data_IF_360185424587
#
_entry.id   IF_360185424587
#
_cell.length_a   1.000
_cell.length_b   1.000
_cell.length_c   1.000
_cell.angle_alpha   90.00
_cell.angle_beta   90.00
_cell.angle_gamma   90.00
#
_symmetry.space_group_name_H-M   'P 1'
#
loop_
_entity.id
_entity.type
_entity.pdbx_description
1 polymer ?
#
# COMPACT_ATOMS: atom_id res chain seq x y z
N UNK A 1 -11.66 -20.77 1.67
CA UNK A 1 -10.89 -20.22 1.20
C UNK A 1 -9.73 -21.00 0.62
N UNK A 2 -8.94 -21.52 -0.09
CA UNK A 2 -8.09 -22.18 -0.81
C UNK A 2 -6.56 -21.32 0.12
N UNK A 3 -5.58 -21.88 1.15
CA UNK A 3 -4.53 -21.27 1.48
C UNK A 3 -3.36 -21.37 0.03
N UNK A 4 -2.77 -19.86 0.01
CA UNK A 4 -2.09 -19.48 -0.86
C UNK A 4 -0.76 -20.15 -0.31
N UNK A 5 -0.43 -20.93 -1.22
CA UNK A 5 0.98 -21.12 -0.70
C UNK A 5 2.35 -20.19 -1.27
N UNK A 6 2.87 -19.91 -0.45
CA UNK A 6 3.27 -18.64 -0.37
C UNK A 6 4.96 -18.97 -0.99
N UNK A 7 5.56 -20.14 -0.87
CA UNK A 7 6.50 -20.97 -1.73
C UNK A 7 6.57 -20.76 -3.36
N UNK A 8 5.43 -20.75 -3.89
CA UNK A 8 5.26 -21.03 -5.24
C UNK A 8 4.85 -19.35 -5.76
N UNK A 9 4.50 -18.54 -4.80
CA UNK A 9 4.81 -16.88 -5.80
C UNK A 9 5.87 -16.78 -5.67
N UNK A 10 5.64 -15.38 -7.35
CA UNK A 10 6.66 -14.51 -8.04
C UNK A 10 7.04 -14.18 -7.43
N UNK A 11 6.31 -12.83 -6.59
CA UNK A 11 6.66 -12.24 -5.60
C UNK A 11 7.59 -12.89 -4.73
N UNK A 12 8.71 -12.19 -4.29
CA UNK A 12 9.91 -12.01 -3.73
C UNK A 12 10.10 -10.99 -2.62
N UNK A 13 9.42 -10.50 -1.91
CA UNK A 13 9.69 -9.06 -1.36
C UNK A 13 10.66 -9.70 0.13
N UNK A 14 11.07 -10.43 0.47
CA UNK A 14 12.65 -10.85 1.00
C UNK A 14 14.14 -10.54 0.38
N UNK A 15 13.70 -10.59 -1.09
CA UNK A 15 15.10 -10.41 -1.97
C UNK A 15 14.92 -9.33 -2.22
N UNK A 16 14.42 -8.10 -2.26
CA UNK A 16 13.97 -6.56 -2.08
C UNK A 16 14.93 -6.04 -1.59
N UNK A 17 15.44 -5.25 -1.86
CA UNK A 17 16.34 -4.16 -0.99
C UNK A 17 15.68 -3.12 -0.82
N UNK A 18 15.04 -3.10 0.69
CA UNK A 18 14.41 -1.84 0.78
C UNK A 18 15.30 -0.60 1.57
N UNK A 19 16.53 -0.53 1.61
CA UNK A 19 17.89 0.23 1.87
C UNK A 19 17.89 1.39 0.69
N UNK A 20 17.60 2.72 1.46
CA UNK A 20 18.03 3.77 0.69
C UNK A 20 16.66 4.14 -0.34
N UNK A 21 15.44 3.47 -0.39
CA UNK A 21 14.44 4.58 -0.92
C UNK A 21 14.36 5.95 -0.45
N UNK A 22 14.80 6.49 0.24
CA UNK A 22 14.65 7.28 0.99
C UNK A 22 16.02 8.52 1.93
N UNK A 23 17.04 7.86 1.49
CA UNK A 23 18.33 8.20 2.21
C UNK A 23 18.85 9.02 0.69
N UNK A 24 18.40 9.07 -0.51
CA UNK A 24 19.55 9.98 -1.31
C UNK A 24 18.70 10.30 -2.59
N UNK A 25 17.47 10.76 -1.67
CA UNK A 25 15.98 11.35 -2.70
C UNK A 25 17.18 13.04 -2.80
N UNK A 26 16.51 13.32 -4.03
CA UNK A 26 17.16 14.63 -4.63
C UNK A 26 15.54 15.35 -4.08
N UNK A 27 15.71 16.92 -4.18
CA UNK A 27 14.40 17.60 -3.88
C UNK A 27 12.77 17.50 -4.45
N UNK A 28 13.07 16.80 -6.07
CA UNK A 28 12.46 16.52 -6.98
C UNK A 28 11.42 15.16 -6.35
N UNK A 29 12.19 14.00 -6.01
CA UNK A 29 11.99 12.89 -5.08
C UNK A 29 10.65 13.70 -3.76
N UNK A 30 11.95 14.05 -2.99
CA UNK A 30 11.02 14.82 -1.83
C UNK A 30 9.93 15.13 -2.26
N UNK A 31 9.78 16.18 -2.83
CA UNK A 31 8.27 16.60 -3.29
C UNK A 31 7.40 15.92 -3.84
N UNK A 32 7.61 14.71 -5.19
CA UNK A 32 6.87 13.96 -5.36
C UNK A 32 6.23 13.30 -3.98
N UNK A 33 6.95 12.70 -2.82
CA UNK A 33 6.70 11.99 -1.94
C UNK A 33 5.77 12.58 -0.59
N UNK A 34 6.09 13.85 -0.96
CA UNK A 34 5.49 14.85 0.01
C UNK A 34 4.05 15.05 -0.60
N UNK A 35 3.86 15.11 -1.84
CA UNK A 35 2.49 15.05 -2.57
C UNK A 35 1.69 14.07 -2.47
N UNK A 36 2.55 12.86 -2.36
CA UNK A 36 1.70 11.67 -2.25
C UNK A 36 1.19 11.66 -0.88
N UNK A 37 2.24 11.64 0.45
CA UNK A 37 1.16 12.00 1.54
C UNK A 37 0.36 12.86 1.70
N UNK A 38 0.23 14.22 1.11
CA UNK A 38 -0.56 15.12 1.43
C UNK A 38 -2.06 14.66 0.68
N UNK A 39 -1.67 13.71 -0.13
CA UNK A 39 -2.81 12.51 -1.18
C UNK A 39 -3.70 12.00 0.07
N UNK A 40 -2.63 11.30 0.57
CA UNK A 40 -3.10 10.10 1.34
C UNK A 40 -3.91 11.02 2.63
N UNK A 41 -3.03 11.88 3.32
CA UNK A 41 -3.70 13.04 4.29
C UNK A 41 -5.27 13.18 3.82
N UNK A 42 -5.56 13.75 3.09
CA UNK A 42 -7.10 14.10 2.64
C UNK A 42 -7.61 13.37 1.99
N UNK A 43 -7.42 12.18 1.76
CA UNK A 43 -8.08 10.98 1.88
C UNK A 43 -8.58 10.13 3.10
N UNK A 44 -7.73 10.49 4.12
CA UNK A 44 -7.87 10.48 5.40
C UNK A 44 -8.79 11.28 6.10
N UNK A 45 -8.75 12.59 5.85
CA UNK A 45 -9.75 13.66 6.15
C UNK A 45 -11.18 13.34 5.56
N UNK A 46 -11.40 12.87 4.70
CA UNK A 46 -12.81 12.42 4.01
C UNK A 46 -13.54 11.66 4.34
N UNK A 47 -13.09 10.67 5.44
CA UNK A 47 -13.51 9.42 6.70
C UNK A 47 -14.03 9.77 6.99
N UNK A 48 -15.06 9.32 7.67
CA UNK A 48 -15.89 9.32 9.23
C UNK A 48 -16.11 8.53 10.09
N UNK A 49 -16.06 8.70 11.63
CA UNK A 49 -16.25 7.64 12.35
C UNK A 49 -15.22 6.65 12.30
N UNK A 50 -14.14 6.98 12.10
CA UNK A 50 -12.94 6.13 12.30
C UNK A 50 -12.27 5.80 13.61
N UNK A 51 -12.77 4.65 14.29
CA UNK A 51 -11.85 4.70 15.27
C UNK A 51 -10.88 3.66 15.71
N UNK A 52 -10.49 2.73 14.85
CA UNK A 52 -9.50 2.06 14.09
C UNK A 52 -9.07 1.92 12.95
N UNK A 53 -7.31 1.77 12.78
CA UNK A 53 -7.14 1.91 11.39
C UNK A 53 -6.00 0.55 11.47
N UNK A 54 -5.68 0.41 10.44
CA UNK A 54 -4.63 -0.76 9.91
C UNK A 54 -3.89 -0.63 8.83
N UNK A 55 -2.41 -0.41 8.94
CA UNK A 55 -1.42 -0.31 7.47
C UNK A 55 -1.08 -1.44 7.14
N UNK A 56 -1.15 -2.43 6.01
CA UNK A 56 -0.36 -3.58 5.56
C UNK A 56 0.30 -3.51 4.53
N UNK A 57 1.83 -3.67 4.72
CA UNK A 57 2.76 -3.91 4.25
C UNK A 57 3.74 -2.77 4.59
N UNK A 58 3.79 -2.27 6.21
CA UNK A 58 4.28 -1.12 6.50
C UNK A 58 6.08 -0.88 5.63
N UNK A 59 6.28 -2.21 5.10
CA UNK A 59 7.78 -1.34 4.91
C UNK A 59 9.01 -1.74 6.60
N UNK A 60 9.77 -0.66 6.61
CA UNK A 60 10.14 0.27 7.81
C UNK A 60 9.49 0.74 8.79
N UNK A 61 7.99 1.07 8.34
CA UNK A 61 7.28 2.01 8.79
C UNK A 61 6.83 3.15 8.85
N UNK A 62 7.77 4.06 7.51
CA UNK A 62 7.85 5.36 7.56
C UNK A 62 6.71 5.97 7.19
N UNK A 63 6.29 5.36 6.27
CA UNK A 63 4.47 5.49 6.09
C UNK A 63 3.56 5.71 7.43
N UNK A 64 3.40 5.09 8.56
CA UNK A 64 3.06 4.85 9.72
C UNK A 64 3.31 5.92 10.49
N UNK A 65 4.99 6.18 10.83
CA UNK A 65 5.23 7.50 11.33
C UNK A 65 4.69 8.86 11.13
N UNK A 66 4.71 8.49 9.24
CA UNK A 66 3.97 9.95 9.53
C UNK A 66 2.23 10.09 9.34
N UNK A 67 1.53 9.03 9.28
CA UNK A 67 0.23 9.19 9.37
C UNK A 67 -0.48 8.82 10.99
N UNK A 68 0.36 8.57 11.69
CA UNK A 68 0.07 7.76 12.47
C UNK A 68 -0.78 8.99 14.01
N UNK A 69 -0.04 10.80 13.40
CA UNK A 69 -0.79 11.32 14.32
C UNK A 69 -2.20 11.68 14.10
N UNK A 70 -3.10 11.23 12.70
CA UNK A 70 -4.13 11.35 12.36
C UNK A 70 -5.53 10.16 12.48
N UNK A 71 -4.76 8.69 13.26
CA UNK A 71 -5.91 7.96 13.20
C UNK A 71 -5.61 7.22 14.41
N UNK A 72 -6.76 7.06 14.98
CA UNK A 72 -7.15 6.90 16.60
C UNK A 72 -6.95 4.65 16.30
N UNK A 73 -6.05 4.79 17.55
CA UNK A 73 -5.85 2.88 17.53
C UNK A 73 -5.48 2.60 16.17
N UNK A 74 -4.19 2.89 15.37
CA UNK A 74 -4.05 2.59 14.94
C UNK A 74 -2.73 1.49 14.95
N UNK A 75 -2.76 0.64 14.19
CA UNK A 75 -1.61 -0.90 13.80
C UNK A 75 -1.42 -0.89 12.09
N UNK A 76 -0.07 -2.06 12.31
CA UNK A 76 0.30 -2.05 11.04
C UNK A 76 1.04 -3.57 11.06
N UNK A 77 0.89 -4.14 9.83
CA UNK A 77 1.73 -5.39 9.70
C UNK A 77 2.41 -5.22 8.48
N UNK A 78 3.53 -6.65 8.58
CA UNK A 78 4.78 -6.35 7.18
C UNK A 78 4.60 -8.03 7.04
N UNK A 79 4.51 -8.46 5.88
CA UNK A 79 5.62 -9.70 5.26
C UNK A 79 6.64 -9.94 5.82
N UNK A 80 7.65 -9.30 5.41
CA UNK A 80 8.73 -9.48 5.41
C UNK A 80 9.45 -9.48 6.51
N UNK A 81 9.97 -10.89 7.27
CA UNK A 81 10.32 -10.49 9.35
C UNK A 81 11.33 -9.52 9.44
N UNK A 82 12.46 -9.75 8.12
CA UNK A 82 13.44 -8.62 9.03
C UNK A 82 13.44 -7.23 8.98
N UNK A 83 12.07 -6.62 8.51
CA UNK A 83 11.52 -5.22 8.32
C UNK A 83 10.70 -4.97 9.50
N UNK A 84 10.18 -6.14 9.98
CA UNK A 84 9.13 -6.29 11.46
C UNK A 84 9.46 -5.61 12.32
N UNK A 85 11.30 -5.73 12.64
CA UNK A 85 12.19 -5.02 14.09
C UNK A 85 12.22 -3.49 13.64
N UNK A 86 12.46 -3.29 12.41
CA UNK A 86 12.71 -1.96 12.10
C UNK A 86 12.09 -1.05 12.33
N UNK A 87 10.41 -1.80 11.74
CA UNK A 87 8.80 -0.92 11.74
C UNK A 87 8.45 -0.73 13.42
N UNK A 88 8.41 -1.83 14.23
CA UNK A 88 8.89 -1.29 15.96
C UNK A 88 9.62 -0.39 16.42
N UNK A 89 10.55 -0.42 16.17
CA UNK A 89 12.15 0.68 16.48
C UNK A 89 11.77 1.96 16.30
N UNK A 90 10.74 2.14 14.89
CA UNK A 90 10.48 3.53 14.23
C UNK A 90 9.35 3.75 14.54
N UNK A 91 8.35 3.25 14.95
CA UNK A 91 7.16 3.34 15.94
C UNK A 91 6.88 2.57 17.22
N UNK A 92 7.63 3.10 18.51
CA UNK A 92 7.20 2.09 19.51
C UNK A 92 6.15 1.91 20.06
N UNK A 93 5.20 2.64 19.59
CA UNK A 93 3.88 2.70 20.39
C UNK A 93 2.58 1.99 19.46
N UNK A 94 3.11 1.37 18.44
CA UNK A 94 2.21 1.14 17.97
C UNK A 94 2.45 -0.58 17.54
N UNK A 95 1.15 -1.25 17.82
CA UNK A 95 0.85 -2.52 17.82
C UNK A 95 1.63 -3.20 16.24
N UNK A 96 2.40 -3.56 15.73
CA UNK A 96 2.98 -4.24 14.57
C UNK A 96 3.31 -5.60 14.16
N UNK A 97 2.44 -6.37 13.51
CA UNK A 97 2.24 -7.83 13.27
C UNK A 97 3.14 -8.14 12.35
N UNK A 98 3.85 -9.55 12.55
CA UNK A 98 4.28 -9.94 11.17
C UNK A 98 3.08 -11.13 10.63
N UNK A 99 2.53 -10.86 9.38
CA UNK A 99 1.62 -11.67 8.70
C UNK A 99 1.40 -10.98 7.19
N UNK A 100 0.70 -12.03 6.40
CA UNK A 100 0.43 -11.94 5.08
C UNK A 100 -0.99 -11.34 4.87
N UNK A 101 -0.63 -10.24 3.51
CA UNK A 101 -2.38 -9.27 3.29
C UNK A 101 -2.43 -10.67 3.11
N UNK A 102 -2.91 -12.09 2.54
CA UNK A 102 -3.68 -13.48 2.13
C UNK A 102 -4.26 -14.04 3.58
N UNK A 103 -3.75 -13.39 4.75
CA UNK A 103 -4.07 -14.22 5.70
C UNK A 103 -3.86 -13.68 6.77
N UNK A 104 -4.66 -12.29 7.33
CA UNK A 104 -4.90 -11.68 8.24
C UNK A 104 -5.32 -11.92 9.39
N UNK A 105 -4.77 -11.57 10.49
CA UNK A 105 -5.25 -12.20 12.25
C UNK A 105 -6.64 -11.47 12.20
N UNK A 106 -6.51 -10.48 11.72
CA UNK A 106 -8.12 -9.09 12.42
C UNK A 106 -8.67 -10.43 12.04
N UNK A 107 -9.98 -9.96 13.26
CA UNK A 107 -11.38 -10.42 13.13
C UNK A 107 -12.00 -9.98 11.17
N UNK A 108 -13.14 -10.34 10.93
CA UNK A 108 -13.99 -10.22 10.03
C UNK A 108 -15.15 -8.72 10.81
N UNK A 109 -14.73 -7.59 9.80
CA UNK A 109 -15.55 -6.58 10.14
C UNK A 109 -15.37 -5.80 11.54
N UNK A 110 -13.45 -5.69 11.66
CA UNK A 110 -12.73 -5.27 12.97
C UNK A 110 -12.25 -3.89 13.01
N UNK A 111 -11.64 -3.55 11.21
CA UNK A 111 -11.27 -2.27 11.36
C UNK A 111 -11.60 -1.42 10.43
N UNK A 112 -11.98 -0.05 11.18
CA UNK A 112 -12.37 0.65 10.58
C UNK A 112 -12.01 1.38 9.23
N UNK A 113 -10.64 1.65 9.06
CA UNK A 113 -9.62 2.06 7.82
C UNK A 113 -8.59 1.11 7.64
N UNK A 114 -8.32 0.10 6.59
CA UNK A 114 -7.29 -0.33 5.92
C UNK A 114 -6.60 0.63 5.21
N UNK A 115 -5.17 0.78 5.16
CA UNK A 115 -4.47 0.97 4.53
C UNK A 115 -3.54 0.11 3.61
N UNK A 116 -3.12 0.07 2.65
CA UNK A 116 -2.49 -0.61 1.54
C UNK A 116 -1.97 0.44 0.20
N UNK A 117 -0.67 0.96 0.99
CA UNK A 117 0.53 2.10 0.03
C UNK A 117 1.98 1.14 -0.23
N UNK A 118 1.52 1.21 -1.79
CA UNK A 118 2.89 0.57 -2.38
C UNK A 118 3.03 -0.60 -2.03
N UNK A 119 1.71 -1.35 -2.15
CA UNK A 119 1.85 -2.59 -2.06
C UNK A 119 1.57 -4.26 -3.35
N UNK A 120 -0.10 -3.41 -3.16
CA UNK A 120 -0.57 -3.86 -4.25
C UNK A 120 0.25 -4.92 -5.84
N UNK A 121 0.41 -3.69 -6.27
CA UNK A 121 1.16 -4.07 -7.62
C UNK A 121 2.36 -4.75 -7.20
N UNK A 122 2.78 -5.19 -6.14
CA UNK A 122 3.92 -6.44 -5.50
C UNK A 122 3.13 -7.43 -5.82
N UNK A 123 1.83 -7.95 -5.97
CA UNK A 123 0.82 -9.20 -4.91
C UNK A 123 1.02 -10.11 -6.65
N UNK A 124 1.18 -11.28 -6.14
CA UNK A 124 0.87 -12.27 -7.51
C UNK A 124 -0.54 -12.53 -7.82
N UNK A 125 -1.64 -12.46 -6.50
CA UNK A 125 -2.91 -12.76 -6.05
C UNK A 125 -3.93 -10.98 -5.80
N UNK A 126 -4.08 -10.24 -6.74
CA UNK A 126 -4.23 -9.12 -5.89
C UNK A 126 -5.77 -8.90 -5.67
N UNK A 127 -6.55 -9.78 -6.32
CA UNK A 127 -7.93 -9.58 -5.93
C UNK A 127 -8.42 -10.85 -4.71
N UNK A 128 -7.62 -11.70 -4.39
CA UNK A 128 -7.39 -12.61 -3.44
C UNK A 128 -7.07 -11.49 -2.06
N UNK A 129 -6.13 -10.49 -2.19
CA UNK A 129 -5.64 -9.86 -1.05
C UNK A 129 -7.01 -8.96 -0.98
N UNK A 130 -7.54 -8.18 -1.96
CA UNK A 130 -8.55 -7.45 -1.69
C UNK A 130 -9.72 -7.62 -1.15
N UNK A 131 -10.11 -9.43 -1.67
CA UNK A 131 -10.91 -9.86 -0.69
C UNK A 131 -10.75 -10.40 0.99
N UNK A 132 -9.34 -10.46 1.17
CA UNK A 132 -9.31 -10.64 2.46
C UNK A 132 -9.12 -9.13 3.59
N UNK A 133 -8.61 -8.27 2.42
CA UNK A 133 -8.89 -6.73 3.10
C UNK A 133 -10.34 -6.44 3.47
N UNK A 134 -11.10 -6.69 2.86
CA UNK A 134 -12.61 -6.54 2.47
C UNK A 134 -13.30 -7.18 3.61
N UNK A 135 -12.62 -8.50 3.79
CA UNK A 135 -13.66 -9.21 5.14
C UNK A 135 -13.30 -8.62 6.16
N UNK A 136 -12.02 -8.36 6.80
CA UNK A 136 -11.52 -7.59 7.82
C UNK A 136 -11.56 -5.97 8.11
N UNK A 137 -11.58 -5.21 6.52
CA UNK A 137 -12.77 -3.57 6.89
C UNK A 137 -13.82 -3.64 7.08
N UNK A 138 -14.15 -2.82 7.49
CA UNK A 138 -15.41 -2.48 8.41
C UNK A 138 -15.96 -1.77 7.23
N UNK A 139 -15.54 -0.67 6.89
CA UNK A 139 -15.56 0.75 6.32
C UNK A 139 -14.81 0.69 4.71
N UNK A 140 -13.40 1.65 5.44
CA UNK A 140 -12.88 2.09 4.24
C UNK A 140 -11.49 1.32 3.89
N UNK A 141 -11.08 1.27 2.85
CA UNK A 141 -9.86 1.11 2.12
C UNK A 141 -8.79 2.33 1.67
N UNK A 142 -7.68 2.56 1.89
CA UNK A 142 -7.39 3.58 0.99
C UNK A 142 -6.78 2.79 0.61
N UNK A 143 -5.86 2.79 -0.79
CA UNK A 143 -4.57 2.34 -1.74
C UNK A 143 -3.97 3.16 -2.47
N UNK A 144 -3.45 3.16 -3.07
CA UNK A 144 -2.09 3.75 -3.43
C UNK A 144 -1.10 2.55 -4.32
N UNK A 145 -0.93 2.88 -5.64
CA UNK A 145 -0.60 2.43 -6.73
C UNK A 145 0.26 3.02 -7.89
N UNK A 146 1.74 2.94 -7.96
CA UNK A 146 2.08 3.34 -9.05
C UNK A 146 1.37 3.40 -10.63
N UNK A 147 1.04 4.86 -10.92
CA UNK A 147 -0.06 5.05 -12.29
C UNK A 147 1.13 4.83 -14.02
N UNK A 148 0.37 3.61 -14.23
CA UNK A 148 1.10 3.34 -15.20
C UNK A 148 0.58 3.79 -16.51
N UNK A 149 0.71 4.27 -17.79
CA UNK A 149 2.15 4.24 -17.90
C UNK A 149 3.16 5.14 -17.39
N UNK A 150 2.85 5.88 -16.63
CA UNK A 150 3.64 7.29 -16.28
C UNK A 150 4.91 6.82 -15.36
N UNK A 151 4.58 5.91 -14.46
CA UNK A 151 5.91 5.52 -13.85
C UNK A 151 7.11 5.06 -14.86
N UNK A 152 6.66 4.15 -15.69
CA UNK A 152 7.72 3.72 -16.66
C UNK A 152 8.76 5.36 -17.60
N UNK A 153 7.28 5.59 -17.78
CA UNK A 153 7.84 6.63 -18.34
C UNK A 153 9.01 7.50 -17.69
N UNK A 154 8.80 7.70 -16.38
CA UNK A 154 9.53 8.50 -15.72
C UNK A 154 11.05 7.60 -15.22
N UNK A 155 10.73 6.56 -15.16
CA UNK A 155 11.43 5.49 -14.88
C UNK A 155 12.62 5.68 -16.26
N UNK A 156 12.37 5.24 -17.15
CA UNK A 156 13.26 5.72 -18.40
C UNK A 156 13.55 6.80 -18.79
N UNK A 157 12.85 7.96 -18.41
CA UNK A 157 13.42 8.95 -18.40
C UNK A 157 14.66 9.57 -17.78
N UNK A 158 14.67 9.07 -16.42
CA UNK A 158 16.24 8.48 -15.43
C UNK A 158 17.48 7.63 -16.19
N UNK A 159 17.05 7.15 -16.92
CA UNK A 159 17.80 5.67 -17.46
C UNK A 159 17.87 4.79 -16.28
N UNK A 160 16.30 4.34 -16.09
CA UNK A 160 16.48 3.51 -15.11
C UNK A 160 15.57 2.49 -15.16
N UNK A 161 16.09 0.98 -15.24
CA UNK A 161 15.21 -0.25 -15.78
C UNK A 161 14.67 -0.13 -16.99
N UNK A 162 15.65 0.10 -18.33
CA UNK A 162 15.87 0.57 -19.50
C UNK A 162 15.85 -0.89 -19.87
N UNK A 163 16.33 -2.31 -19.53
CA UNK A 163 15.92 -3.37 -20.36
C UNK A 163 14.86 -4.40 -19.88
N UNK A 164 13.54 -3.17 -19.04
CA UNK A 164 12.53 -4.15 -18.64
C UNK A 164 11.45 -3.00 -19.04
N UNK A 165 12.20 -2.20 -19.99
CA UNK A 165 10.86 -0.84 -20.52
C UNK A 165 10.35 0.08 -19.46
N UNK A 166 11.42 0.21 -18.46
CA UNK A 166 11.27 1.05 -17.19
C UNK A 166 10.40 0.53 -16.16
N UNK A 167 10.06 -1.22 -16.08
CA UNK A 167 8.99 -1.48 -15.41
C UNK A 167 10.40 -1.72 -13.96
N UNK A 168 9.95 -1.22 -12.72
CA UNK A 168 10.58 -1.48 -11.19
C UNK A 168 10.54 -2.66 -11.11
N UNK A 169 12.01 -3.64 -11.01
CA UNK A 169 11.94 -5.19 -10.35
C UNK A 169 10.69 -4.97 -9.35
N UNK A 170 10.16 -6.19 -8.88
CA UNK A 170 8.96 -6.76 -8.10
C UNK A 170 7.46 -6.65 -8.84
N UNK A 171 7.13 -5.44 -9.58
CA UNK A 171 6.02 -4.86 -9.91
C UNK A 171 5.65 -6.06 -10.64
N UNK A 172 4.82 -6.81 -10.19
CA UNK A 172 3.92 -7.52 -10.93
C UNK A 172 2.67 -7.23 -11.60
N UNK A 173 1.90 -6.46 -11.71
CA UNK A 173 0.69 -5.46 -11.68
C UNK A 173 0.99 -3.81 -11.99
N UNK A 174 0.13 -3.70 -13.24
CA UNK A 174 0.29 -2.37 -13.97
C UNK A 174 -1.06 -2.18 -14.28
N UNK A 175 -1.18 -0.87 -13.61
CA UNK A 175 -2.66 -0.23 -13.77
C UNK A 175 -2.55 1.50 -14.14
N UNK A 176 -3.34 1.42 -14.94
CA UNK A 176 -4.01 2.60 -15.64
C UNK A 176 -4.67 3.60 -14.16
N UNK A 177 -5.21 4.32 -14.00
CA UNK A 177 -5.84 5.22 -13.32
C UNK A 177 -7.61 4.66 -13.36
N UNK A 178 -7.82 4.25 -14.75
CA UNK A 178 -9.04 3.96 -15.31
C UNK A 178 -8.99 2.03 -14.54
N UNK A 179 -8.22 1.28 -15.05
CA UNK A 179 -8.27 0.52 -14.63
C UNK A 179 -7.94 -0.20 -13.12
N UNK A 180 -7.57 0.95 -12.79
CA UNK A 180 -7.32 0.46 -11.17
C UNK A 180 -8.65 0.96 -10.16
N UNK A 181 -8.87 1.67 -10.46
CA UNK A 181 -10.71 2.41 -10.18
C UNK A 181 -11.46 0.82 -10.05
N UNK A 182 -11.70 0.26 -11.86
CA UNK A 182 -12.16 -1.00 -12.30
C UNK A 182 -12.13 -1.76 -11.04
N UNK A 183 -10.68 -2.35 -10.72
CA UNK A 183 -10.62 -3.83 -9.74
C UNK A 183 -10.30 -3.41 -8.52
N UNK A 184 -10.62 -2.16 -7.85
CA UNK A 184 -11.26 -1.50 -6.62
C UNK A 184 -12.83 -1.62 -6.61
N UNK A 185 -13.31 -1.00 -7.38
CA UNK A 185 -14.83 -1.24 -7.56
C UNK A 185 -15.55 -2.54 -7.73
N UNK A 186 -14.42 -3.29 -8.32
CA UNK A 186 -14.97 -5.11 -8.54
C UNK A 186 -14.76 -5.94 -7.36
N UNK A 187 -13.81 -5.82 -6.93
CA UNK A 187 -13.15 -6.75 -5.44
C UNK A 187 -13.71 -6.13 -4.21
N UNK A 188 -13.14 -4.90 -4.18
CA UNK A 188 -13.76 -4.43 -2.72
C UNK A 188 -15.13 -3.37 -2.63
N UNK A 189 -14.84 -1.90 -3.10
CA UNK A 189 -16.31 -1.57 -2.70
C UNK A 189 -16.51 -0.04 -3.98
N UNK A 190 -17.06 0.69 -3.25
CA UNK A 190 -17.66 1.99 -3.94
C UNK A 190 -16.58 3.18 -3.65
N UNK A 191 -16.16 3.25 -4.96
CA UNK A 191 -14.94 4.48 -5.04
C UNK A 191 -15.37 5.96 -4.69
N UNK A 192 -15.09 6.34 -3.20
CA UNK A 192 -15.41 7.40 -2.78
C UNK A 192 -14.57 8.90 -3.68
N UNK A 193 -13.12 8.73 -3.36
CA UNK A 193 -12.36 9.70 -3.78
C UNK A 193 -11.17 9.03 -4.62
N UNK A 194 -10.62 9.90 -5.73
CA UNK A 194 -9.01 9.66 -5.91
C UNK A 194 -8.39 10.73 -6.11
N UNK A 195 -7.36 10.25 -5.35
CA UNK A 195 -6.20 11.37 -5.55
C UNK A 195 -5.17 11.02 -7.04
N UNK A 196 -4.48 11.71 -7.18
CA UNK A 196 -3.45 11.62 -8.12
C UNK A 196 -2.07 12.10 -8.19
N UNK A 197 -1.28 12.31 -7.13
CA UNK A 197 -0.52 13.11 -7.04
C UNK A 197 1.02 12.34 -8.02
N UNK A 198 1.46 13.06 -8.85
CA UNK A 198 2.68 12.17 -9.59
C UNK A 198 3.30 11.39 -8.71
N UNK A 199 4.00 10.17 -9.03
CA UNK A 199 3.42 9.62 -10.61
C UNK A 199 2.49 8.49 -9.96
N UNK A 200 1.60 8.32 -9.10
CA UNK A 200 0.57 7.49 -8.53
C UNK A 200 -0.82 7.79 -8.54
N UNK A 201 -1.33 6.84 -8.01
CA UNK A 201 -3.16 7.12 -8.01
C UNK A 201 -3.37 6.14 -6.82
N UNK A 202 -4.31 7.20 -6.25
CA UNK A 202 -4.45 6.50 -4.28
C UNK A 202 -6.37 7.03 -4.41
N UNK A 203 -6.81 5.50 -4.01
CA UNK A 203 -8.23 5.47 -4.07
C UNK A 203 -8.62 5.40 -2.61
N UNK A 204 -9.67 6.23 -2.14
CA UNK A 204 -10.33 5.83 -1.49
C UNK A 204 -11.83 5.28 -1.70
N UNK A 205 -11.97 4.06 -1.16
CA UNK A 205 -12.92 3.26 -1.15
C UNK A 205 -14.04 2.91 0.35
N UNK A 206 -15.67 3.06 -0.01
CA UNK A 206 -16.33 2.78 0.76
C UNK A 206 -16.83 0.92 0.77
N UNK A 207 -16.34 -0.31 1.42
CA UNK A 207 -17.14 -1.38 1.43
C UNK A 207 -18.57 -1.31 1.30
N UNK A 208 -18.97 -2.07 0.21
CA UNK A 208 -20.47 -2.73 -0.10
C UNK A 208 -20.86 -3.36 1.44
#
# INVERSE_FOLDING_TARGET
>A
MNKIDHKKLQAKPEEEDFSGKYENSNFVAKYLVENYFKSVEKLIALTKDVNSAHEIGIGEGRSTMRLKHLLTNFSGSEFVEKLVPVAKKNNPELNIFQESVYELKSKSNSIDLVLLLEVLEHLDHPEIALEEIKRVSKKYLIVGVPNEPLWRILNISRLKYLKDLGNTPGHLNHWSKKEFKKVIEQNYGNVIAIESPIPWTIILAEKY
#
